data_IF_019478931317
#
_entry.id   IF_019478931317
#
_cell.length_a   1.000
_cell.length_b   1.000
_cell.length_c   1.000
_cell.angle_alpha   90.00
_cell.angle_beta   90.00
_cell.angle_gamma   90.00
#
_symmetry.space_group_name_H-M   'P 1'
#
loop_
_entity.id
_entity.type
_entity.pdbx_description
1 polymer ?
#
# COMPACT_ATOMS: atom_id res chain seq x y z
N UNK A 1 0.25 18.00 -4.67
CA UNK A 1 0.84 16.60 -4.57
C UNK A 1 1.56 16.24 -3.04
N UNK A 2 1.62 15.25 -2.36
CA UNK A 2 2.47 15.42 -1.25
C UNK A 2 3.84 14.27 -1.45
N UNK A 3 4.43 15.12 -1.99
CA UNK A 3 6.12 14.71 -2.44
C UNK A 3 6.64 14.44 -1.16
N UNK A 4 6.55 14.98 -0.24
CA UNK A 4 7.29 14.37 1.03
C UNK A 4 5.87 12.70 1.40
N UNK A 5 5.29 12.48 1.59
CA UNK A 5 4.73 10.83 1.79
C UNK A 5 5.59 10.17 0.50
N UNK A 6 5.72 10.55 -0.71
CA UNK A 6 5.89 9.72 -1.99
C UNK A 6 7.47 9.80 -1.46
N UNK A 7 8.09 10.76 -1.42
CA UNK A 7 9.83 10.30 -0.68
C UNK A 7 10.03 9.25 0.48
N UNK A 8 8.90 9.18 1.37
CA UNK A 8 9.11 8.45 2.34
C UNK A 8 8.53 6.95 1.94
N UNK A 9 7.47 6.82 1.43
CA UNK A 9 7.39 5.29 0.51
C UNK A 9 8.13 5.29 -0.20
N UNK A 10 9.25 5.68 -0.94
CA UNK A 10 9.93 4.81 -2.05
C UNK A 10 11.24 4.70 -0.95
N UNK A 11 11.24 5.41 -0.27
CA UNK A 11 12.44 5.00 1.12
C UNK A 11 12.52 3.72 1.79
N UNK A 12 11.06 3.90 2.01
CA UNK A 12 10.29 1.93 2.81
C UNK A 12 10.79 0.74 2.16
N UNK A 13 10.01 1.30 0.22
CA UNK A 13 10.38 0.61 -0.56
C UNK A 13 11.61 -0.28 -0.45
N UNK A 14 12.64 0.44 -0.79
CA UNK A 14 14.22 0.34 -0.54
C UNK A 14 14.40 -0.78 0.79
N UNK A 15 13.85 -0.33 1.94
CA UNK A 15 13.96 -1.18 2.89
C UNK A 15 13.47 -2.23 3.50
N UNK A 16 12.48 -2.19 2.58
CA UNK A 16 11.60 -4.09 2.45
C UNK A 16 12.38 -4.73 1.81
N UNK A 17 12.90 -4.12 0.13
CA UNK A 17 13.40 -4.94 -0.36
C UNK A 17 14.78 -5.37 -0.35
N UNK A 18 15.24 -5.02 0.58
CA UNK A 18 16.58 -5.41 1.69
C UNK A 18 16.04 -6.70 3.31
N UNK A 19 14.68 -6.22 3.64
CA UNK A 19 14.72 -6.76 4.56
C UNK A 19 14.10 -8.23 4.30
N UNK A 20 12.90 -8.20 3.49
CA UNK A 20 12.42 -9.36 3.04
C UNK A 20 12.16 -9.59 1.14
N UNK A 21 14.04 -10.26 0.93
CA UNK A 21 14.21 -10.55 -0.48
C UNK A 21 13.08 -11.89 -1.11
N UNK A 22 12.27 -12.57 -0.09
CA UNK A 22 12.04 -13.36 0.04
C UNK A 22 9.94 -13.38 -0.52
N UNK A 23 10.18 -12.43 -0.08
CA UNK A 23 8.69 -11.98 -0.38
C UNK A 23 8.44 -10.94 -1.37
N UNK A 24 9.61 -9.85 -1.03
CA UNK A 24 9.40 -8.53 -1.95
C UNK A 24 10.65 -8.56 -2.60
N UNK A 25 10.37 -8.28 -4.23
CA UNK A 25 11.85 -8.21 -5.50
C UNK A 25 11.08 -6.98 -6.08
N UNK A 26 12.30 -6.55 -6.88
CA UNK A 26 12.05 -5.44 -8.03
C UNK A 26 11.25 -6.08 -9.05
N UNK A 27 10.38 -5.08 -9.90
CA UNK A 27 9.51 -5.66 -11.08
C UNK A 27 9.49 -4.16 -11.99
N UNK A 28 9.74 -4.33 -13.19
CA UNK A 28 9.43 -3.29 -14.11
C UNK A 28 8.32 -3.28 -14.41
N UNK A 29 7.71 -2.09 -14.74
CA UNK A 29 6.62 -2.02 -14.76
C UNK A 29 6.56 -1.53 -16.64
N UNK A 30 5.70 -1.37 -17.80
CA UNK A 30 5.48 -0.63 -18.80
C UNK A 30 4.17 0.17 -18.68
N UNK A 31 4.25 1.53 -18.70
CA UNK A 31 2.88 2.22 -19.25
C UNK A 31 2.82 2.66 -20.68
N UNK A 32 1.97 2.28 -21.53
CA UNK A 32 1.28 2.67 -22.68
C UNK A 32 0.66 3.49 -22.80
N UNK A 33 1.33 4.78 -23.39
CA UNK A 33 0.55 5.97 -23.84
C UNK A 33 -0.39 6.04 -24.36
N UNK A 34 -1.62 6.03 -23.88
CA UNK A 34 -2.93 7.04 -24.55
C UNK A 34 -2.96 8.40 -24.88
N UNK A 35 -3.16 8.77 -26.44
CA UNK A 35 -3.47 10.10 -26.76
C UNK A 35 -4.09 10.79 -25.58
N UNK A 36 -5.53 10.54 -25.38
CA UNK A 36 -6.36 10.74 -24.89
C UNK A 36 -6.09 10.76 -23.10
N UNK A 37 -4.84 10.17 -22.45
CA UNK A 37 -4.81 11.00 -21.33
C UNK A 37 -3.86 12.01 -21.10
N UNK A 38 -2.97 12.08 -20.00
CA UNK A 38 -1.90 13.11 -19.66
C UNK A 38 -1.37 13.26 -20.90
N UNK A 39 -1.05 14.19 -21.04
CA UNK A 39 0.64 14.64 -22.40
C UNK A 39 1.52 13.74 -22.20
N UNK A 40 2.24 13.23 -23.24
CA UNK A 40 4.12 12.34 -22.72
C UNK A 40 4.88 13.08 -22.23
N UNK A 41 5.07 14.16 -21.99
CA UNK A 41 6.27 15.28 -21.79
C UNK A 41 5.60 15.19 -20.09
N UNK A 42 4.24 15.39 -19.69
CA UNK A 42 3.71 15.83 -18.26
C UNK A 42 4.09 14.29 -17.80
N UNK A 43 3.71 13.30 -18.12
CA UNK A 43 4.06 11.65 -17.56
C UNK A 43 5.66 11.54 -17.32
N UNK A 44 6.14 12.39 -18.38
CA UNK A 44 7.60 12.02 -18.32
C UNK A 44 8.38 12.76 -17.10
N UNK A 45 7.36 13.85 -16.92
CA UNK A 45 8.02 14.77 -15.77
C UNK A 45 7.86 14.11 -14.32
N UNK A 46 6.76 13.90 -14.52
CA UNK A 46 6.64 12.77 -13.08
C UNK A 46 7.50 11.74 -12.80
N UNK A 47 7.91 11.35 -13.85
CA UNK A 47 8.38 9.63 -13.57
C UNK A 47 9.72 10.37 -13.34
N UNK A 48 10.54 11.27 -13.92
CA UNK A 48 11.84 12.22 -13.18
C UNK A 48 11.60 12.46 -12.05
N UNK A 49 10.63 12.80 -11.59
CA UNK A 49 10.50 13.32 -9.80
C UNK A 49 10.47 12.46 -9.22
N UNK A 50 9.63 11.28 -9.73
CA UNK A 50 9.31 9.88 -8.60
C UNK A 50 10.74 9.09 -8.97
N UNK A 51 11.79 9.10 -9.70
CA UNK A 51 12.99 8.60 -10.20
C UNK A 51 14.14 9.51 -9.16
N UNK A 52 13.85 10.52 -8.59
CA UNK A 52 14.42 11.59 -7.88
C UNK A 52 13.77 12.10 -6.37
N UNK A 53 12.66 11.49 -6.29
CA UNK A 53 12.31 12.25 -5.11
C UNK A 53 13.06 11.24 -3.52
N UNK A 54 13.02 9.92 -4.29
CA UNK A 54 14.33 8.77 -3.04
C UNK A 54 15.44 8.59 -3.21
N UNK A 55 16.13 8.39 -2.17
CA UNK A 55 17.39 7.85 -2.69
C UNK A 55 17.14 6.00 -3.11
N UNK A 56 17.37 6.02 -4.57
CA UNK A 56 17.35 4.60 -5.17
C UNK A 56 19.02 4.33 -4.88
N UNK A 57 18.98 3.00 -4.66
CA UNK A 57 20.29 1.98 -4.39
C UNK A 57 20.26 0.67 -5.39
N UNK A 58 18.69 0.15 -5.37
CA UNK A 58 18.81 -0.94 -6.31
C UNK A 58 17.91 -1.28 -7.67
N UNK A 59 17.08 0.50 -7.37
CA UNK A 59 16.36 -0.14 -8.62
C UNK A 59 16.65 0.97 -9.94
N UNK A 60 16.68 0.41 -11.47
CA UNK A 60 16.91 1.30 -12.43
C UNK A 60 15.91 2.17 -12.69
N UNK A 61 16.25 3.19 -13.24
CA UNK A 61 15.52 4.61 -13.68
C UNK A 61 14.30 4.59 -14.53
N UNK A 62 13.36 5.09 -14.68
CA UNK A 62 12.46 5.61 -15.94
C UNK A 62 13.23 5.64 -16.96
N UNK A 63 12.68 5.49 -18.71
CA UNK A 63 12.64 5.37 -20.01
C UNK A 63 11.52 5.82 -20.63
N UNK A 64 11.75 6.25 -21.40
CA UNK A 64 10.51 6.20 -22.76
C UNK A 64 11.38 5.21 -23.70
N UNK A 65 9.61 4.06 -24.10
CA UNK A 65 9.92 2.94 -24.85
C UNK A 65 9.08 3.43 -26.52
N UNK A 66 9.14 2.79 -27.51
CA UNK A 66 8.58 2.30 -28.25
C UNK A 66 8.52 1.41 -28.73
N UNK A 67 7.20 0.55 -28.62
CA UNK A 67 6.00 -0.49 -28.94
C UNK A 67 6.51 -0.80 -30.72
N UNK A 68 7.45 -2.08 -31.23
CA UNK A 68 7.44 -2.73 -31.80
C UNK A 68 6.22 -3.45 -32.39
N UNK A 69 6.14 -4.64 -33.68
CA UNK A 69 5.54 -5.31 -34.18
C UNK A 69 5.92 -6.64 -32.98
N UNK A 70 6.53 -6.76 -32.23
CA UNK A 70 7.01 -7.80 -31.46
C UNK A 70 6.09 -7.57 -30.07
N UNK A 71 5.55 -6.68 -29.57
CA UNK A 71 4.85 -6.54 -28.30
C UNK A 71 3.48 -7.07 -28.14
N UNK A 72 3.08 -7.34 -26.94
CA UNK A 72 1.91 -8.10 -26.69
C UNK A 72 0.90 -7.09 -26.33
N UNK A 73 1.21 -5.56 -27.04
CA UNK A 73 0.24 -4.63 -26.74
C UNK A 73 -0.83 -4.65 -28.07
N UNK A 74 -1.74 -3.90 -27.90
CA UNK A 74 -2.40 -3.41 -29.21
C UNK A 74 -1.86 -2.18 -29.80
N UNK A 75 -1.71 -2.80 -31.63
CA UNK A 75 -1.38 -2.09 -32.44
C UNK A 75 -1.01 -0.61 -32.23
N UNK A 76 -2.46 -0.22 -31.48
CA UNK A 76 -2.29 1.29 -31.51
C UNK A 76 -1.39 2.30 -30.72
N UNK A 77 -0.78 1.05 -29.13
CA UNK A 77 0.04 1.85 -28.42
C UNK A 77 1.28 1.61 -29.16
N UNK A 78 1.75 2.54 -29.52
CA UNK A 78 2.94 2.77 -30.30
C UNK A 78 4.56 3.38 -29.16
N UNK A 79 4.05 3.87 -27.88
CA UNK A 79 4.84 4.53 -27.25
C UNK A 79 4.08 4.22 -25.56
N UNK A 80 5.19 4.56 -24.76
CA UNK A 80 5.22 4.50 -23.42
C UNK A 80 6.39 4.74 -22.65
N UNK A 81 6.58 4.12 -21.38
CA UNK A 81 7.35 4.36 -20.44
C UNK A 81 7.53 3.52 -19.84
N UNK A 82 8.57 3.05 -19.17
CA UNK A 82 9.14 1.89 -18.28
C UNK A 82 9.77 2.61 -16.88
N UNK A 83 9.21 2.21 -15.75
CA UNK A 83 10.08 2.38 -14.67
C UNK A 83 9.79 0.78 -13.60
N UNK A 84 10.71 1.57 -12.20
CA UNK A 84 10.89 -0.01 -11.45
C UNK A 84 10.08 0.45 -10.48
N UNK A 85 9.50 -0.39 -10.18
CA UNK A 85 8.92 -0.30 -8.34
C UNK A 85 9.29 -2.06 -8.06
N UNK A 86 8.59 -1.78 -6.82
CA UNK A 86 8.53 -3.52 -6.10
C UNK A 86 7.17 -4.16 -6.42
N UNK A 87 7.23 -5.66 -6.85
CA UNK A 87 6.23 -6.77 -6.31
C UNK A 87 6.22 -7.03 -4.67
N UNK A 88 5.25 -7.31 -3.92
CA UNK A 88 5.00 -7.65 -2.68
C UNK A 88 4.43 -9.11 -2.64
N UNK A 89 4.01 -9.92 -1.99
CA UNK A 89 3.52 -10.88 -1.19
C UNK A 89 2.68 -10.54 -0.32
N UNK A 90 1.86 -9.14 -0.38
CA UNK A 90 1.15 -8.77 0.59
C UNK A 90 0.34 -9.17 1.70
N UNK A 91 -0.08 -10.26 1.97
CA UNK A 91 -0.46 -11.33 2.33
C UNK A 91 0.18 -12.09 3.22
N UNK A 92 1.19 -12.24 2.80
CA UNK A 92 3.06 -13.03 3.56
C UNK A 92 3.21 -12.17 4.66
N UNK A 93 3.27 -10.97 4.07
CA UNK A 93 3.57 -9.31 4.59
C UNK A 93 2.99 -9.52 5.93
N UNK A 94 1.90 -9.26 5.42
CA UNK A 94 0.98 -9.22 6.94
C UNK A 94 1.27 -10.35 8.52
N UNK A 95 1.20 -11.66 7.57
CA UNK A 95 1.43 -12.69 8.13
C UNK A 95 2.81 -12.33 8.95
N UNK A 96 3.57 -12.33 8.66
CA UNK A 96 5.14 -12.44 9.14
C UNK A 96 5.17 -11.36 10.41
N UNK A 97 4.85 -9.84 9.84
CA UNK A 97 4.37 -8.60 10.70
C UNK A 97 3.66 -9.07 12.13
N UNK A 98 2.49 -10.15 11.99
CA UNK A 98 1.92 -10.31 12.79
C UNK A 98 2.64 -11.64 13.88
N UNK A 99 3.37 -12.85 13.12
CA UNK A 99 3.60 -13.64 13.80
C UNK A 99 5.33 -12.65 14.94
N UNK A 100 5.98 -11.94 14.25
CA UNK A 100 7.25 -10.91 15.00
C UNK A 100 6.37 -10.47 15.50
N UNK A 101 5.37 -9.72 16.33
CA UNK A 101 4.76 -9.19 17.13
C UNK A 101 4.00 -10.39 18.44
N UNK A 102 3.76 -11.93 18.06
CA UNK A 102 3.54 -12.81 18.87
C UNK A 102 5.28 -13.00 19.04
N UNK A 103 6.13 -13.52 18.29
CA UNK A 103 7.76 -13.78 18.89
C UNK A 103 7.87 -12.49 20.18
N UNK A 104 8.03 -11.28 20.01
CA UNK A 104 8.45 -10.19 20.85
C UNK A 104 7.17 -10.07 22.16
N UNK A 105 6.49 -10.96 22.58
CA UNK A 105 5.57 -11.31 23.71
C UNK A 105 4.19 -10.00 23.14
N UNK A 106 3.84 -9.90 22.25
CA UNK A 106 2.93 -9.22 21.59
C UNK A 106 1.43 -10.30 21.32
N UNK A 107 0.65 -9.75 21.18
CA UNK A 107 -1.00 -10.53 21.27
C UNK A 107 -1.69 -10.02 19.36
N UNK A 108 -2.09 -10.85 19.05
CA UNK A 108 -2.32 -10.73 17.83
C UNK A 108 -3.68 -11.38 17.88
N UNK A 109 -4.95 -10.68 17.45
CA UNK A 109 -6.04 -11.22 17.32
C UNK A 109 -6.58 -11.03 16.25
N UNK A 110 -7.01 -11.97 15.23
CA UNK A 110 -8.35 -12.00 14.44
C UNK A 110 -9.12 -11.98 14.70
N UNK A 111 -10.37 -11.68 14.03
CA UNK A 111 -11.66 -11.93 13.57
C UNK A 111 -12.40 -10.90 15.13
N UNK A 112 -11.63 -10.07 14.90
CA UNK A 112 -11.99 -9.37 16.67
C UNK A 112 -12.10 -7.96 15.99
N UNK A 113 -12.89 -7.45 16.30
CA UNK A 113 -13.50 -5.76 15.62
C UNK A 113 -13.44 -5.22 16.80
N UNK A 114 -12.70 -4.00 16.57
CA UNK A 114 -12.65 -2.94 18.33
C UNK A 114 -14.01 -2.19 17.75
N UNK A 115 -14.90 -1.89 19.04
CA UNK A 115 -16.18 -1.15 19.17
C UNK A 115 -16.10 -0.15 19.41
N UNK A 116 -15.22 0.08 21.08
CA UNK A 116 -15.46 1.69 20.97
C UNK A 116 -13.87 1.93 22.01
N UNK A 117 -13.74 3.22 21.97
CA UNK A 117 -12.54 3.36 22.98
C UNK A 117 -12.64 4.86 23.23
N UNK A 118 -12.18 5.30 24.76
CA UNK A 118 -12.08 5.69 25.25
C UNK A 118 -10.77 6.65 26.15
N UNK A 119 -10.93 7.60 26.27
CA UNK A 119 -9.63 7.99 27.45
C UNK A 119 -10.62 7.65 29.04
N UNK A 120 -9.63 6.95 29.95
CA UNK A 120 -9.71 7.07 31.42
C UNK A 120 -8.72 7.04 32.22
N UNK A 121 -8.49 7.54 33.02
CA UNK A 121 -7.42 7.93 34.14
C UNK A 121 -5.69 8.28 32.96
N UNK A 122 -5.91 9.35 32.41
CA UNK A 122 -4.81 9.10 31.51
C UNK A 122 -4.79 8.05 31.14
N UNK A 123 -5.02 6.75 30.56
CA UNK A 123 -5.35 5.56 29.47
C UNK A 123 -6.14 5.42 28.49
N UNK A 124 -6.06 4.80 27.44
CA UNK A 124 -7.26 4.41 26.18
C UNK A 124 -7.88 3.17 26.88
N UNK A 125 -9.10 3.10 26.90
CA UNK A 125 -9.70 1.95 27.25
C UNK A 125 -10.58 1.74 25.91
N UNK A 126 -10.37 0.27 25.44
CA UNK A 126 -10.28 -0.40 24.24
C UNK A 126 -11.16 -1.63 24.35
N UNK A 127 -12.71 -1.86 23.40
CA UNK A 127 -13.71 -2.59 23.59
C UNK A 127 -13.85 -3.20 22.80
N UNK A 128 -13.91 -4.42 22.70
CA UNK A 128 -13.83 -5.46 21.55
C UNK A 128 -14.62 -6.65 21.32
N UNK A 129 -14.87 -6.69 20.41
CA UNK A 129 -16.19 -7.95 20.37
C UNK A 129 -15.81 -9.29 19.32
N UNK A 130 -15.39 -10.55 19.25
CA UNK A 130 -15.24 -11.62 19.23
C UNK A 130 -16.24 -11.51 18.03
N UNK A 131 -15.70 -12.01 16.79
CA UNK A 131 -16.95 -11.95 15.74
C UNK A 131 -17.72 -13.16 15.40
N UNK A 132 -17.07 -14.35 15.96
CA UNK A 132 -17.77 -15.55 16.11
C UNK A 132 -18.42 -16.05 17.11
N UNK A 133 -17.48 -15.74 18.53
CA UNK A 133 -18.35 -15.97 19.67
C UNK A 133 -19.35 -15.23 20.37
N UNK A 134 -19.13 -13.47 19.99
CA UNK A 134 -19.80 -12.70 20.24
C UNK A 134 -19.59 -12.22 21.74
N UNK A 135 -18.42 -13.00 22.31
CA UNK A 135 -17.71 -12.28 23.49
C UNK A 135 -16.88 -11.20 23.67
N UNK A 136 -17.31 -10.13 24.34
CA UNK A 136 -16.44 -9.04 24.36
C UNK A 136 -14.88 -8.91 25.53
N UNK A 137 -14.22 -7.97 25.02
CA UNK A 137 -13.51 -8.04 25.49
C UNK A 137 -12.67 -6.51 25.92
N UNK A 138 -12.16 -6.27 27.05
CA UNK A 138 -11.72 -5.12 27.03
C UNK A 138 -10.27 -4.62 27.49
N UNK A 139 -9.68 -3.68 26.89
CA UNK A 139 -8.13 -3.76 27.20
C UNK A 139 -8.00 -1.93 27.72
N UNK A 140 -6.64 -1.91 28.54
CA UNK A 140 -6.10 -0.90 29.05
C UNK A 140 -4.55 -0.45 28.43
N UNK A 141 -4.77 0.62 27.52
CA UNK A 141 -3.24 0.82 27.19
C UNK A 141 -2.81 2.02 26.94
N UNK A 142 -1.46 2.41 27.06
CA UNK A 142 -0.72 3.92 26.82
C UNK A 142 -1.08 4.69 26.03
N UNK A 143 -1.23 3.83 24.87
CA UNK A 143 -1.35 4.59 23.43
C UNK A 143 -2.54 3.85 22.53
N UNK A 144 -3.00 3.74 21.36
CA UNK A 144 -4.02 3.63 21.02
C UNK A 144 -3.60 4.19 19.32
N UNK A 145 -3.51 3.03 18.21
CA UNK A 145 -2.81 3.33 17.03
C UNK A 145 -4.10 3.08 15.90
N UNK A 146 -4.89 4.14 15.37
CA UNK A 146 -5.60 4.00 14.54
C UNK A 146 -5.64 3.51 12.83
N UNK A 147 -5.08 2.09 12.50
CA UNK A 147 -4.12 1.91 11.58
C UNK A 147 -5.58 0.96 10.76
N UNK A 148 -6.65 1.36 10.52
CA UNK A 148 -7.97 0.58 9.64
C UNK A 148 -7.91 1.28 8.53
N UNK A 149 -6.32 2.01 7.57
CA UNK A 149 -7.27 1.78 6.21
C UNK A 149 -8.27 2.73 5.92
N UNK A 150 -9.23 2.44 5.09
CA UNK A 150 -10.36 2.88 4.58
C UNK A 150 -11.78 3.67 5.82
N UNK A 151 -11.43 2.64 6.66
CA UNK A 151 -12.47 2.55 8.07
C UNK A 151 -11.51 2.90 9.13
N UNK A 152 -10.70 4.25 8.71
CA UNK A 152 -10.29 4.86 9.71
C UNK A 152 -11.30 5.90 10.12
N UNK A 153 -12.17 6.40 9.48
CA UNK A 153 -12.71 8.08 9.78
C UNK A 153 -14.04 7.32 10.60
N UNK A 154 -14.38 5.86 9.93
CA UNK A 154 -15.60 5.01 10.69
C UNK A 154 -15.21 5.11 11.93
N UNK A 155 -13.83 4.51 12.67
CA UNK A 155 -13.66 4.53 13.63
C UNK A 155 -13.02 5.69 14.85
N UNK A 156 -12.88 7.09 13.73
CA UNK A 156 -13.51 8.27 14.83
C UNK A 156 -14.91 8.39 15.37
N UNK A 157 -15.90 8.66 13.99
CA UNK A 157 -17.62 8.99 14.20
C UNK A 157 -17.69 7.85 15.20
N UNK A 158 -17.62 6.58 14.83
CA UNK A 158 -18.62 5.34 15.46
C UNK A 158 -17.68 4.83 16.96
N UNK A 159 -16.33 4.52 16.96
CA UNK A 159 -15.41 4.21 17.95
C UNK A 159 -15.50 4.98 18.35
N UNK A 160 -14.81 6.04 18.67
CA UNK A 160 -14.39 7.21 19.38
C UNK A 160 -15.34 8.16 20.02
N UNK A 161 -15.98 8.73 19.03
CA UNK A 161 -17.39 9.52 19.25
C UNK A 161 -16.57 11.13 18.93
N UNK A 162 -15.44 11.17 18.14
CA UNK A 162 -15.03 12.40 17.90
C UNK A 162 -15.01 12.47 16.64
N UNK A 163 -15.19 13.63 15.97
CA UNK A 163 -15.12 14.29 14.70
C UNK A 163 -13.81 13.71 14.19
N UNK A 164 -13.66 13.48 12.56
CA UNK A 164 -12.02 13.47 12.28
C UNK A 164 -11.93 14.40 11.64
N UNK A 165 -10.59 15.04 11.75
CA UNK A 165 -9.92 16.10 10.98
C UNK A 165 -9.90 16.08 10.00
N UNK A 166 -9.76 14.74 9.40
CA UNK A 166 -9.89 14.24 7.44
C UNK A 166 -10.83 14.17 7.24
N UNK A 167 -11.03 14.33 6.08
CA UNK A 167 -11.87 13.52 4.81
C UNK A 167 -11.36 12.49 4.35
N UNK A 168 -11.78 11.67 3.77
CA UNK A 168 -11.15 10.38 3.21
C UNK A 168 -12.24 10.26 1.87
N UNK A 169 -11.30 10.17 0.54
CA UNK A 169 -11.63 9.58 -0.92
C UNK A 169 -11.65 8.31 -0.64
N UNK A 170 -12.47 7.49 -1.22
CA UNK A 170 -12.60 6.37 -1.19
C UNK A 170 -12.25 6.16 -2.35
N UNK A 171 -11.30 5.79 -3.20
CA UNK A 171 -11.49 4.51 -4.40
C UNK A 171 -10.79 3.46 -4.27
N UNK A 172 -11.72 2.69 -5.04
CA UNK A 172 -12.24 1.14 -5.17
C UNK A 172 -10.93 0.83 -6.57
N UNK A 173 -10.12 -0.44 -6.00
CA UNK A 173 -9.26 -0.55 -7.02
C UNK A 173 -9.82 -2.37 -7.10
N UNK A 174 -10.18 -2.96 -7.84
CA UNK A 174 -10.44 -4.73 -7.99
C UNK A 174 -9.80 -4.95 -8.90
N UNK A 175 -9.15 -6.23 -8.55
CA UNK A 175 -7.93 -7.21 -9.40
C UNK A 175 -8.64 -8.27 -9.85
N UNK A 176 -8.66 -8.99 -10.76
CA UNK A 176 -8.91 -10.10 -11.36
C UNK A 176 -8.26 -10.97 -11.82
N UNK A 177 -8.29 -12.49 -11.25
CA UNK A 177 -7.55 -13.64 -11.60
C UNK A 177 -7.31 -13.80 -12.79
N UNK A 178 -6.43 -14.12 -14.06
CA UNK A 178 -6.39 -14.79 -15.21
C UNK A 178 -5.67 -15.46 -15.90
N UNK A 179 -5.70 -16.38 -16.51
CA UNK A 179 -4.37 -17.16 -17.05
C UNK A 179 -3.70 -16.24 -17.24
N UNK A 180 -2.19 -16.78 -17.48
CA UNK A 180 -1.11 -16.34 -18.14
C UNK A 180 -1.15 -15.59 -19.60
N UNK A 181 -1.56 -14.24 -19.87
CA UNK A 181 -1.60 -13.65 -21.18
C UNK A 181 -0.32 -13.54 -21.86
N UNK A 182 0.75 -13.63 -21.53
CA UNK A 182 1.92 -13.56 -22.18
C UNK A 182 3.34 -14.16 -21.11
N UNK A 183 4.24 -14.11 -22.15
CA UNK A 183 5.37 -14.79 -21.55
C UNK A 183 6.88 -13.70 -21.24
N UNK A 184 6.49 -12.41 -21.50
CA UNK A 184 7.26 -11.07 -21.41
C UNK A 184 7.25 -10.68 -20.01
N UNK A 185 8.47 -10.56 -19.18
CA UNK A 185 8.77 -10.65 -17.47
C UNK A 185 8.04 -8.75 -17.38
N UNK A 186 7.30 -8.06 -18.04
CA UNK A 186 6.68 -7.29 -17.67
C UNK A 186 4.81 -6.92 -17.46
#
# INVERSE_FOLDING_TARGET
YEFRLVSEALAEREVLLKLAPHIAFPMRFRLPHQPHLRPAWMIRIGLFLYDHLGKRTSLPGSKGLRFGPESVLKPELKRGFEYSDCWVDDARLVVLNAQEVEKRGGEVRTRTKVTRAWRENGMWMVEAVDIDSGKTFTWRAKGLVNATGPWVKNFFDDGLKLKSPYGIRLIKGSHIVVPRVHDQPQ
#
